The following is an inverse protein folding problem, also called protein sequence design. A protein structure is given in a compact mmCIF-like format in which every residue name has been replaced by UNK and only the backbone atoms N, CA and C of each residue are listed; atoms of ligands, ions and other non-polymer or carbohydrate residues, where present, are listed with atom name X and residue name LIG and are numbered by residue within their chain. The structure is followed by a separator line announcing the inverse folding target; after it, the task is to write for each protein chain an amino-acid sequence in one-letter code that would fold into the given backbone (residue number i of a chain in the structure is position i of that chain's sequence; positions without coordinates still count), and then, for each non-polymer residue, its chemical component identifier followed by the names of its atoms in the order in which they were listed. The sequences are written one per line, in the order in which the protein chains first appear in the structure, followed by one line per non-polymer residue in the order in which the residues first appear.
data_IF_573543189465
#
_entry.id   IF_573543189465
#
_cell.length_a   1.000
_cell.length_b   1.000
_cell.length_c   1.000
_cell.angle_alpha   90.00
_cell.angle_beta   90.00
_cell.angle_gamma   90.00
#
_symmetry.space_group_name_H-M   'P 1'
#
loop_
_entity.id
_entity.type
_entity.pdbx_description
1 polymer ?
#
# COMPACT_ATOMS: atom_id res chain seq x y z
N UNK A 1 35.06 -7.90 -7.00
CA UNK A 1 34.22 -7.65 -7.87
C UNK A 1 34.56 -5.90 -8.00
N UNK A 2 35.13 -5.10 -8.99
CA UNK A 2 34.87 -3.94 -9.16
C UNK A 2 33.39 -3.14 -9.08
N UNK A 3 33.41 -1.95 -8.06
CA UNK A 3 32.01 -1.62 -7.81
C UNK A 3 32.22 -0.35 -8.84
N UNK A 4 30.93 -0.04 -9.36
CA UNK A 4 31.07 0.98 -10.48
C UNK A 4 31.28 2.25 -8.96
N UNK A 5 31.84 3.45 -9.76
CA UNK A 5 32.18 4.53 -9.47
C UNK A 5 30.32 5.39 -8.77
N UNK A 6 29.86 5.95 -7.54
CA UNK A 6 28.70 6.84 -7.14
C UNK A 6 27.88 7.11 -8.40
N UNK A 7 26.76 6.78 -8.38
CA UNK A 7 25.68 7.38 -9.21
C UNK A 7 25.75 9.38 -8.83
N UNK A 8 25.73 10.33 -10.13
CA UNK A 8 26.17 11.51 -9.94
C UNK A 8 24.44 12.34 -9.40
N UNK A 9 23.47 11.59 -9.81
CA UNK A 9 22.11 11.96 -9.99
C UNK A 9 21.39 10.79 -9.67
N UNK A 10 20.68 10.36 -8.39
CA UNK A 10 19.45 9.55 -7.84
C UNK A 10 18.55 9.01 -9.18
N UNK A 11 17.87 8.88 -9.55
CA UNK A 11 17.24 8.32 -10.12
C UNK A 11 15.88 8.29 -9.71
N UNK A 12 14.26 9.55 -9.49
CA UNK A 12 13.25 8.93 -9.27
C UNK A 12 12.59 7.27 -9.37
N UNK A 13 11.80 6.59 -8.49
CA UNK A 13 10.63 5.57 -9.50
C UNK A 13 10.03 6.56 -10.50
N UNK A 14 9.90 6.17 -11.57
CA UNK A 14 8.49 6.60 -11.98
C UNK A 14 7.16 6.01 -12.16
N UNK A 15 7.16 4.84 -12.61
CA UNK A 15 6.09 3.55 -12.56
C UNK A 15 6.15 2.31 -12.65
N UNK A 16 5.30 1.58 -12.77
CA UNK A 16 5.63 -0.39 -12.47
C UNK A 16 4.62 -0.52 -13.57
N UNK A 17 4.94 -1.69 -14.14
CA UNK A 17 3.95 -2.32 -15.25
C UNK A 17 3.69 -3.68 -14.65
N UNK A 18 2.01 -3.71 -14.50
CA UNK A 18 1.66 -5.15 -14.81
C UNK A 18 1.44 -5.96 -15.51
N UNK A 19 1.54 -7.24 -15.70
CA UNK A 19 1.05 -8.09 -16.68
C UNK A 19 -0.39 -8.79 -16.47
N UNK A 20 -0.95 -8.35 -16.85
CA UNK A 20 -2.55 -9.13 -16.66
C UNK A 20 -3.35 -10.19 -17.53
N UNK A 21 -4.05 -10.43 -17.12
CA UNK A 21 -4.91 -11.42 -18.25
C UNK A 21 -6.62 -10.43 -17.98
N UNK A 22 -6.85 -9.79 -17.27
CA UNK A 22 -7.91 -9.08 -16.74
C UNK A 22 -7.65 -7.58 -17.29
N UNK A 23 -7.28 -6.96 -18.33
CA UNK A 23 -7.33 -4.91 -18.55
C UNK A 23 -8.43 -4.96 -18.14
N UNK A 24 -9.59 -4.89 -17.93
CA UNK A 24 -10.19 -4.06 -17.75
C UNK A 24 -10.95 -4.25 -16.06
N UNK A 25 -10.60 -4.77 -15.89
CA UNK A 25 -10.68 -5.06 -13.87
C UNK A 25 -9.38 -4.49 -13.18
N UNK A 26 -8.52 -4.63 -14.24
CA UNK A 26 -7.19 -4.05 -13.66
C UNK A 26 -7.09 -2.53 -13.28
N UNK A 27 -7.87 -1.61 -14.37
CA UNK A 27 -8.13 -0.48 -14.85
C UNK A 27 -8.91 0.23 -13.74
N UNK A 28 -10.70 -0.63 -13.92
CA UNK A 28 -11.18 0.01 -12.93
C UNK A 28 -11.01 -0.21 -11.19
N UNK A 29 -10.63 -1.32 -10.77
CA UNK A 29 -9.91 -1.48 -9.67
C UNK A 29 -8.90 -0.67 -9.05
N UNK A 30 -8.29 -0.12 -10.01
CA UNK A 30 -7.06 1.42 -9.82
C UNK A 30 -7.77 2.26 -10.00
N UNK A 31 -8.91 2.39 -10.56
CA UNK A 31 -9.89 3.97 -10.64
C UNK A 31 -10.34 4.20 -9.58
N UNK A 32 -10.96 2.77 -8.34
CA UNK A 32 -11.56 2.81 -7.42
C UNK A 32 -10.33 2.86 -6.60
N UNK A 33 -9.47 2.25 -6.34
CA UNK A 33 -9.22 2.25 -4.91
C UNK A 33 -7.86 3.28 -4.85
N UNK A 34 -7.27 4.31 -5.55
CA UNK A 34 -6.25 4.65 -6.14
C UNK A 34 -6.68 5.86 -7.46
N UNK A 35 -7.36 6.25 -7.42
CA UNK A 35 -8.13 6.99 -8.25
C UNK A 35 -7.18 7.56 -9.71
N UNK A 36 -6.68 6.19 -9.96
CA UNK A 36 -6.00 6.06 -11.43
C UNK A 36 -7.54 6.35 -12.22
N UNK A 37 -6.52 7.21 -13.61
CA UNK A 37 -7.26 7.60 -15.10
C UNK A 37 -6.16 7.57 -15.85
N UNK A 38 -6.82 6.26 -17.18
CA UNK A 38 -6.15 6.27 -18.28
C UNK A 38 -5.56 7.42 -18.89
N UNK A 39 -4.48 7.52 -19.21
CA UNK A 39 -4.12 8.62 -20.42
C UNK A 39 -4.29 8.26 -21.97
N UNK A 40 -4.14 6.97 -21.72
CA UNK A 40 -4.28 6.03 -22.85
C UNK A 40 -4.41 4.50 -22.84
N UNK A 41 -5.61 4.24 -23.23
CA UNK A 41 -5.62 2.83 -23.17
C UNK A 41 -6.35 1.90 -25.11
N UNK A 42 -5.83 0.81 -24.49
CA UNK A 42 -6.39 -0.25 -26.36
C UNK A 42 -6.37 -1.64 -25.47
N UNK A 43 -6.99 -2.15 -26.47
CA UNK A 43 -7.56 -3.69 -26.23
C UNK A 43 -6.26 -4.47 -25.40
N UNK A 44 -4.59 -4.04 -25.82
CA UNK A 44 -3.21 -4.85 -25.32
C UNK A 44 -2.47 -4.05 -24.43
N UNK A 45 -3.09 -3.29 -24.09
CA UNK A 45 -2.54 -1.99 -23.03
C UNK A 45 -3.10 -0.75 -22.18
N UNK A 46 -2.84 -0.68 -21.18
CA UNK A 46 -3.27 0.83 -20.85
C UNK A 46 -2.16 1.66 -19.71
N UNK A 47 -2.02 2.74 -20.26
CA UNK A 47 -1.15 3.82 -19.10
C UNK A 47 -2.03 4.82 -18.08
N UNK A 48 -1.83 4.65 -16.96
CA UNK A 48 -3.04 5.00 -15.91
C UNK A 48 -1.99 6.13 -15.35
N UNK A 49 -2.46 7.31 -14.72
CA UNK A 49 -2.21 8.62 -13.30
C UNK A 49 -3.03 8.69 -12.50
N UNK A 50 -2.76 8.81 -11.26
CA UNK A 50 -3.06 9.25 -10.11
C UNK A 50 -2.41 10.78 -9.75
N UNK A 51 -1.54 11.33 -10.96
CA UNK A 51 -0.94 12.47 -10.62
C UNK A 51 -0.66 12.83 -11.86
N UNK A 52 -0.09 14.16 -11.72
CA UNK A 52 0.66 14.71 -13.08
C UNK A 52 1.71 13.95 -14.27
N UNK A 53 1.76 13.30 -13.37
CA UNK A 53 2.83 12.31 -14.45
C UNK A 53 2.30 11.91 -15.87
N UNK A 54 2.84 11.27 -16.78
CA UNK A 54 2.46 10.53 -17.99
C UNK A 54 2.18 9.16 -18.05
N UNK A 55 2.43 8.53 -16.64
CA UNK A 55 1.85 7.49 -16.42
C UNK A 55 2.44 7.15 -14.66
N UNK A 56 1.67 6.45 -13.90
CA UNK A 56 2.26 5.87 -12.63
C UNK A 56 2.19 4.53 -12.53
N UNK A 57 1.03 3.36 -13.80
CA UNK A 57 0.96 2.55 -13.92
C UNK A 57 0.61 2.34 -15.21
N UNK A 58 1.21 1.02 -15.83
CA UNK A 58 0.61 0.55 -17.38
C UNK A 58 0.17 -1.09 -16.87
N UNK A 59 -0.56 -0.95 -17.65
CA UNK A 59 -1.13 -2.20 -17.73
C UNK A 59 -0.67 -3.09 -18.94
N UNK A 60 0.06 -4.42 -18.95
CA UNK A 60 -0.38 -4.72 -20.28
C UNK A 60 -0.87 -6.83 -20.39
N UNK A 61 -1.44 -6.44 -21.31
CA UNK A 61 -2.31 -7.84 -21.67
C UNK A 61 -1.81 -8.31 -23.26
N UNK A 62 -1.77 -10.14 -23.13
CA UNK A 62 -0.96 -10.49 -24.52
C UNK A 62 -1.19 -11.98 -24.42
N UNK A 63 -2.13 -12.96 -25.62
CA UNK A 63 -2.16 -14.22 -24.62
C UNK A 63 -1.57 -15.06 -24.69
N UNK A 64 -0.19 -14.94 -24.19
CA UNK A 64 0.97 -15.65 -23.78
C UNK A 64 1.37 -15.68 -21.84
N UNK A 65 0.29 -14.41 -21.29
CA UNK A 65 0.62 -13.96 -20.00
C UNK A 65 -0.80 -15.36 -19.70
N UNK A 66 -0.66 -15.97 -18.37
CA UNK A 66 -1.38 -16.74 -17.82
C UNK A 66 -1.71 -16.26 -16.00
N UNK A 67 -2.22 -16.79 -15.50
CA UNK A 67 -2.35 -16.53 -13.71
C UNK A 67 -1.58 -17.65 -13.15
N UNK A 68 -1.06 -16.99 -12.57
CA UNK A 68 0.30 -17.98 -11.92
C UNK A 68 -0.31 -18.52 -10.22
N UNK A 69 -0.62 -19.78 -10.51
CA UNK A 69 -1.58 -20.46 -9.36
C UNK A 69 -0.55 -20.45 -8.18
N UNK A 70 0.56 -19.90 -8.08
CA UNK A 70 1.88 -20.61 -6.93
C UNK A 70 2.73 -19.03 -6.72
N UNK A 71 1.75 -17.78 -7.20
CA UNK A 71 2.31 -16.82 -7.39
C UNK A 71 2.86 -16.15 -5.99
N UNK A 72 2.41 -16.62 -5.00
CA UNK A 72 2.82 -15.96 -3.35
C UNK A 72 4.06 -16.45 -2.81
N UNK A 73 4.47 -18.15 -3.76
CA UNK A 73 5.74 -18.75 -3.01
C UNK A 73 6.93 -18.07 -4.46
N UNK A 74 6.19 -17.96 -5.43
CA UNK A 74 7.22 -17.71 -6.55
C UNK A 74 7.87 -15.90 -6.73
N UNK A 75 9.23 -16.07 -7.18
CA UNK A 75 9.65 -14.41 -6.65
C UNK A 75 8.86 -13.62 -7.60
N UNK A 76 8.20 -12.51 -7.10
CA UNK A 76 8.14 -11.21 -7.85
C UNK A 76 7.60 -10.45 -7.17
N UNK A 77 7.35 -9.23 -7.64
CA UNK A 77 7.00 -7.99 -6.49
C UNK A 77 6.02 -8.44 -5.30
N UNK A 78 6.17 -7.80 -4.03
CA UNK A 78 5.72 -8.54 -3.05
C UNK A 78 4.44 -7.35 -2.62
N UNK A 79 4.53 -5.92 -3.03
CA UNK A 79 3.40 -4.58 -2.83
C UNK A 79 4.13 -3.93 -3.55
N UNK A 80 2.87 -3.16 -4.25
CA UNK A 80 3.58 -1.57 -4.32
C UNK A 80 2.71 -0.57 -3.43
N UNK A 81 3.03 0.42 -3.01
CA UNK A 81 2.83 1.64 -1.89
C UNK A 81 2.53 2.64 -2.84
N UNK A 82 1.30 3.43 -1.86
CA UNK A 82 0.99 4.57 -2.10
C UNK A 82 0.71 5.37 -1.21
N UNK A 83 0.69 6.80 -0.73
CA UNK A 83 0.94 7.61 0.19
C UNK A 83 -0.05 8.19 0.01
N UNK A 84 -0.99 8.50 1.05
CA UNK A 84 -2.24 9.67 1.76
C UNK A 84 -1.29 10.43 2.54
N UNK A 85 -1.16 11.92 2.17
CA UNK A 85 -0.66 13.16 2.95
C UNK A 85 -0.98 12.97 4.93
N UNK A 86 -2.50 12.27 5.06
CA UNK A 86 -2.78 12.61 6.32
C UNK A 86 -3.14 10.97 6.65
N UNK A 87 -3.11 10.78 8.14
CA UNK A 87 -4.24 9.36 8.09
C UNK A 87 -5.67 9.91 8.24
N UNK A 88 -6.01 10.75 8.55
CA UNK A 88 -7.27 11.51 8.03
C UNK A 88 -8.09 10.75 6.88
N UNK A 89 -7.24 11.17 5.91
CA UNK A 89 -7.54 10.71 3.91
C UNK A 89 -7.63 9.19 3.86
N UNK A 90 -6.48 8.77 4.53
CA UNK A 90 -6.56 7.11 4.33
C UNK A 90 -7.33 6.46 5.07
N UNK A 91 -7.88 7.31 6.27
CA UNK A 91 -8.74 6.48 7.18
C UNK A 91 -10.97 6.88 6.18
N UNK A 92 -10.91 8.12 6.03
CA UNK A 92 -11.75 8.14 4.70
C UNK A 92 -11.65 7.52 3.66
N UNK A 93 -10.85 6.98 2.76
CA UNK A 93 -10.14 6.14 2.12
C UNK A 93 -10.85 4.85 2.10
N UNK A 94 -10.66 4.00 3.20
CA UNK A 94 -10.65 2.79 3.64
C UNK A 94 -12.57 2.68 4.11
N UNK A 95 -13.01 3.80 4.51
CA UNK A 95 -14.21 4.06 4.85
C UNK A 95 -15.60 4.09 3.79
N UNK A 96 -15.00 4.85 2.03
CA UNK A 96 -15.18 4.62 0.92
C UNK A 96 -14.94 3.51 0.36
N UNK A 97 -13.98 2.74 0.77
CA UNK A 97 -13.62 1.45 -0.07
C UNK A 97 -14.40 0.23 0.01
N UNK A 98 -14.71 0.41 1.93
CA UNK A 98 -15.62 -0.36 2.82
C UNK A 98 -16.91 -1.08 2.39
N UNK A 99 -17.69 0.25 1.88
CA UNK A 99 -19.20 0.72 1.38
C UNK A 99 -19.00 0.10 0.54
N UNK A 100 -18.08 -0.52 -0.57
CA UNK A 100 -18.76 -1.46 -1.61
C UNK A 100 -17.76 -2.51 -1.64
N UNK A 101 -17.19 -3.05 -0.54
CA UNK A 101 -16.57 -4.46 -0.59
C UNK A 101 -14.98 -4.76 -0.37
N UNK A 102 -14.12 -3.36 -0.98
CA UNK A 102 -13.67 -3.56 -1.24
C UNK A 102 -12.54 -2.95 0.14
N UNK A 103 -12.02 -4.79 0.96
CA UNK A 103 -11.47 -4.69 1.91
C UNK A 103 -10.18 -4.95 2.32
N UNK A 104 -9.39 -4.64 3.09
CA UNK A 104 -7.40 -4.69 2.63
C UNK A 104 -7.77 -6.48 3.77
N UNK A 105 -6.57 -6.93 3.29
CA UNK A 105 -6.30 -8.46 3.97
C UNK A 105 -5.34 -8.47 4.98
N UNK A 106 -4.86 -7.36 5.41
CA UNK A 106 -4.33 -6.98 6.93
C UNK A 106 -3.75 -5.36 6.68
N UNK A 107 -3.94 -4.79 7.88
CA UNK A 107 -3.79 -3.46 8.30
C UNK A 107 -2.84 -3.58 9.32
N UNK A 108 -1.62 -2.59 9.52
CA UNK A 108 -0.93 -2.53 10.35
C UNK A 108 -0.60 -0.84 10.58
N UNK A 109 0.14 -0.96 12.15
CA UNK A 109 0.66 0.32 12.36
C UNK A 109 2.29 -0.15 12.44
N UNK A 110 3.30 0.71 11.34
CA UNK A 110 4.60 -0.22 11.17
C UNK A 110 5.41 1.18 12.25
N UNK A 111 5.04 1.72 13.08
CA UNK A 111 5.23 2.68 13.67
C UNK A 111 5.59 4.42 13.20
N UNK A 112 5.94 3.90 12.14
CA UNK A 112 6.57 4.98 10.93
C UNK A 112 5.42 5.12 9.89
N UNK A 113 4.91 4.67 9.58
CA UNK A 113 3.55 4.24 8.82
C UNK A 113 2.30 3.37 9.12
N UNK A 114 1.50 4.31 9.36
CA UNK A 114 -0.26 3.25 9.39
C UNK A 114 -0.37 2.82 7.86
N UNK A 115 -0.90 1.56 7.43
CA UNK A 115 -0.56 1.24 6.46
C UNK A 115 -1.61 -0.34 6.20
N UNK A 116 -2.12 -0.44 5.09
CA UNK A 116 -3.74 -1.66 4.71
C UNK A 116 -3.11 -1.68 3.84
N UNK A 117 -3.52 -3.30 3.07
CA UNK A 117 -3.06 -3.26 1.95
C UNK A 117 -4.50 -4.18 1.77
N UNK A 118 -4.15 -3.90 0.41
CA UNK A 118 -5.57 -4.49 -0.77
C UNK A 118 -4.86 -5.68 -1.65
N UNK A 119 -5.99 -6.42 -2.03
CA UNK A 119 -5.49 -7.07 -3.52
C UNK A 119 -6.11 -6.92 -4.46
N UNK A 120 -5.40 -6.21 -5.45
CA UNK A 120 -5.86 -5.97 -7.17
C UNK A 120 -6.70 -7.50 -7.02
N UNK A 121 -6.89 -7.57 -8.76
CA UNK A 121 -7.47 -8.63 -9.58
C UNK A 121 -6.85 -9.81 -9.69
N UNK A 122 -5.59 -9.27 -10.40
CA UNK A 122 -4.39 -10.75 -10.40
C UNK A 122 -3.74 -11.09 -9.32
N UNK A 123 -4.14 -10.71 -7.56
CA UNK A 123 -3.47 -10.83 -6.72
C UNK A 123 -2.35 -10.54 -6.11
N UNK A 124 -1.74 -9.01 -6.43
CA UNK A 124 -0.44 -8.25 -5.89
C UNK A 124 -1.34 -7.40 -4.72
N UNK A 125 -0.20 -7.66 -3.74
CA UNK A 125 -1.06 -6.42 -2.67
C UNK A 125 -0.47 -5.34 -2.83
N UNK A 126 -1.15 -4.34 -2.48
CA UNK A 126 -0.98 -2.29 -2.93
C UNK A 126 -1.43 -2.30 -1.34
N UNK A 127 -0.53 -1.66 -1.15
CA UNK A 127 -0.66 -0.99 0.06
C UNK A 127 -0.69 0.53 -0.16
N UNK A 128 -1.84 1.29 0.91
CA UNK A 128 -2.22 2.14 0.84
C UNK A 128 -1.79 2.68 2.18
N UNK A 129 -1.09 3.71 2.58
CA UNK A 129 -0.40 4.21 3.57
C UNK A 129 -0.14 5.84 4.33
N UNK A 130 -0.08 6.33 5.28
CA UNK A 130 0.30 7.52 5.64
C UNK A 130 1.36 7.48 7.12
N UNK A 131 2.32 8.62 6.47
CA UNK A 131 3.51 8.50 7.51
C UNK A 131 2.64 9.40 8.68
N UNK A 132 3.21 8.57 9.76
CA UNK A 132 3.07 8.50 11.23
C UNK A 132 3.76 9.72 11.35
N UNK A 133 4.45 10.24 11.39
CA UNK A 133 5.10 12.01 11.52
C UNK A 133 4.75 12.90 11.21
N UNK A 134 4.15 13.00 9.79
CA UNK A 134 3.93 14.14 9.00
C UNK A 134 5.29 14.69 8.30
N UNK A 135 6.48 13.51 8.46
CA UNK A 135 7.76 14.25 8.05
C UNK A 135 8.71 12.63 7.57
N UNK A 136 8.97 12.82 6.23
CA UNK A 136 10.00 11.66 6.15
C UNK A 136 11.08 11.74 7.03
N UNK A 137 11.72 12.73 6.71
CA UNK A 137 12.74 13.06 7.93
C UNK A 137 12.99 12.69 9.14
N UNK A 138 12.16 12.55 9.56
CA UNK A 138 11.62 12.09 11.31
C UNK A 138 11.60 10.20 11.16
N UNK A 139 10.18 10.22 10.10
CA UNK A 139 9.98 8.72 9.64
C UNK A 139 11.62 7.65 9.84
N UNK A 140 12.32 8.51 8.80
CA UNK A 140 13.61 7.72 8.50
C UNK A 140 14.18 7.74 9.66
N UNK A 141 14.47 8.77 10.23
CA UNK A 141 15.54 8.55 11.37
C UNK A 141 15.28 7.87 12.18
N UNK A 142 13.61 7.50 12.61
CA UNK A 142 13.33 6.82 13.47
C UNK A 142 13.33 5.60 13.02
N UNK A 143 13.04 5.32 11.67
CA UNK A 143 13.51 3.55 11.19
C UNK A 143 14.73 3.32 11.35
N UNK A 144 15.61 4.42 11.01
CA UNK A 144 17.15 3.88 11.50
C UNK A 144 17.79 3.63 12.95
N UNK A 145 16.92 4.33 13.77
CA UNK A 145 17.79 4.45 14.90
C UNK A 145 16.53 3.94 16.30
N UNK A 146 15.51 3.55 16.13
CA UNK A 146 14.19 3.20 16.79
C UNK A 146 14.56 1.60 17.36
N UNK A 147 15.06 1.42 18.31
CA UNK A 147 14.44 -0.02 19.07
C UNK A 147 13.59 -0.75 18.84
N UNK A 148 12.53 -0.21 19.08
CA UNK A 148 10.62 -0.93 18.83
C UNK A 148 10.58 -1.11 17.09
N UNK A 149 11.46 -0.15 16.32
CA UNK A 149 11.54 -0.88 14.58
C UNK A 149 12.62 -2.07 14.48
N UNK A 150 13.60 -1.80 15.46
CA UNK A 150 14.28 -2.97 15.33
C UNK A 150 13.48 -4.15 15.90
N UNK A 151 12.70 -4.71 16.81
CA UNK A 151 12.30 -5.47 17.42
C UNK A 151 11.57 -5.58 16.43
N UNK A 152 10.44 -5.40 15.93
CA UNK A 152 8.98 -5.33 15.18
C UNK A 152 8.80 -4.55 13.95
N UNK A 153 9.82 -4.86 13.17
CA UNK A 153 9.62 -3.96 11.80
C UNK A 153 8.12 -4.09 10.69
N UNK A 154 7.57 -5.45 11.05
CA UNK A 154 6.39 -5.42 10.54
C UNK A 154 5.39 -4.59 11.08
N UNK A 155 5.40 -4.03 12.20
CA UNK A 155 4.67 -3.39 13.07
C UNK A 155 3.07 -4.62 13.89
N UNK A 156 2.40 -3.42 14.45
CA UNK A 156 1.49 -4.54 15.14
C UNK A 156 0.37 -4.64 14.09
N UNK A 157 -0.92 -5.34 14.31
CA UNK A 157 -1.64 -5.37 13.41
C UNK A 157 -3.16 -4.36 14.23
N UNK A 158 -3.94 -3.63 13.71
CA UNK A 158 -5.02 -2.70 13.67
C UNK A 158 -6.17 -3.09 12.74
N UNK A 159 -7.65 -2.49 13.38
CA UNK A 159 -8.46 -3.04 13.01
C UNK A 159 -9.10 -1.26 12.51
N UNK A 160 -9.42 -0.76 11.24
CA UNK A 160 -9.25 0.59 11.01
C UNK A 160 -11.12 0.68 11.52
N UNK A 161 -11.93 0.30 11.43
CA UNK A 161 -13.19 0.27 11.91
C UNK A 161 -13.05 1.18 14.07
N UNK A 162 -11.93 0.24 14.66
CA UNK A 162 -12.08 1.20 16.07
C UNK A 162 -11.06 2.20 16.35
N UNK A 163 -10.12 2.48 15.22
CA UNK A 163 -9.36 3.48 15.07
C UNK A 163 -10.13 4.90 14.41
N UNK A 164 -11.35 4.40 13.70
CA UNK A 164 -12.91 5.22 13.61
C UNK A 164 -13.00 6.03 14.25
N UNK A 165 -13.32 4.81 14.88
CA UNK A 165 -14.45 5.01 16.25
C UNK A 165 -14.09 6.05 17.37
N UNK A 166 -12.10 5.40 17.43
CA UNK A 166 -11.61 6.46 18.66
C UNK A 166 -11.47 7.42 18.58
N UNK A 167 -11.52 8.22 17.04
CA UNK A 167 -11.11 9.64 16.15
C UNK A 167 -12.69 9.92 16.28
N UNK A 168 -13.71 9.40 16.06
CA UNK A 168 -14.66 10.02 16.39
C UNK A 168 -14.87 10.21 18.20
N UNK A 169 -14.95 9.44 19.17
CA UNK A 169 -14.60 10.01 20.01
C UNK A 169 -13.59 10.90 20.45
N UNK A 170 -13.16 11.53 19.39
CA UNK A 170 -11.85 12.67 20.30
C UNK A 170 -10.93 12.13 21.02
N UNK A 171 -10.45 11.00 20.77
CA UNK A 171 -8.80 10.78 20.98
C UNK A 171 -8.31 11.30 20.14
N UNK A 172 -7.30 11.92 20.66
CA UNK A 172 -6.39 13.20 19.80
C UNK A 172 -5.38 12.03 19.14
N UNK A 173 -4.79 12.34 17.64
CA UNK A 173 -4.16 11.43 16.78
C UNK A 173 -3.03 11.02 17.54
N UNK A 174 -2.27 11.93 18.66
CA UNK A 174 -0.86 11.45 18.93
C UNK A 174 -1.22 10.01 20.68
N UNK A 175 -2.40 10.10 20.99
CA UNK A 175 -2.45 9.00 22.08
C UNK A 175 -3.37 7.70 21.38
N UNK A 176 -3.86 8.06 19.71
CA UNK A 176 -4.47 7.11 19.09
C UNK A 176 -3.20 6.03 18.34
N UNK A 177 -2.18 6.23 17.90
CA UNK A 177 -0.85 6.06 17.25
C UNK A 177 0.33 5.13 18.46
N UNK A 178 0.35 6.13 19.53
CA UNK A 178 0.48 5.03 20.81
C UNK A 178 -0.60 4.03 21.44
N UNK A 179 -1.46 4.41 21.54
CA UNK A 179 -2.60 3.06 22.02
C UNK A 179 -2.64 1.85 20.68
N UNK A 180 -2.84 2.08 19.64
CA UNK A 180 -2.26 1.38 18.44
C UNK A 180 -1.15 -0.01 18.41
N UNK A 181 -0.30 0.71 18.77
CA UNK A 181 1.47 0.19 19.30
C UNK A 181 1.17 -0.57 20.26
N UNK A 182 0.20 -0.46 21.33
CA UNK A 182 -0.14 -0.71 22.80
C UNK A 182 -0.82 -1.77 22.34
N UNK A 183 -1.12 -2.28 21.18
CA UNK A 183 -2.36 -3.61 21.27
C UNK A 183 -4.16 -3.23 21.32
N UNK A 184 -4.23 -1.62 21.31
CA UNK A 184 -5.61 -1.38 21.85
C UNK A 184 -6.90 -1.18 20.71
N UNK A 185 -6.26 -1.64 19.51
CA UNK A 185 -6.86 -1.90 18.11
C UNK A 185 -6.57 -3.09 17.51
N UNK A 186 -6.34 -4.07 18.20
CA UNK A 186 -6.12 -4.83 17.29
C UNK A 186 -7.37 -5.58 16.75
N UNK A 187 -7.51 -6.18 15.45
CA UNK A 187 -8.41 -7.04 15.13
C UNK A 187 -9.10 -8.75 15.91
N UNK A 188 -10.24 -8.86 15.31
CA UNK A 188 -10.86 -9.84 15.94
C UNK A 188 -10.13 -11.40 15.43
N UNK A 189 -9.52 -11.07 13.63
CA UNK A 189 -9.17 -11.95 13.28
C UNK A 189 -8.01 -11.75 12.72
N UNK A 190 -6.97 -12.25 12.65
CA UNK A 190 -5.72 -12.09 12.18
C UNK A 190 -5.31 -12.14 10.51
N UNK A 191 -5.10 -11.01 9.85
CA UNK A 191 -4.45 -10.49 8.42
C UNK A 191 -3.68 -12.11 8.12
N UNK A 192 -3.53 -11.43 6.85
CA UNK A 192 -2.58 -12.31 6.13
C UNK A 192 -1.62 -11.70 5.48
N UNK A 193 -0.33 -11.86 5.81
CA UNK A 193 0.98 -11.22 4.94
C UNK A 193 0.83 -11.34 3.91
N UNK A 194 0.71 -12.40 3.39
CA UNK A 194 0.82 -13.35 2.19
C UNK A 194 2.10 -13.53 1.57
N UNK A 195 2.74 -13.49 2.83
CA UNK A 195 4.23 -14.24 2.81
C UNK A 195 4.35 -15.85 2.56
N UNK A 196 5.14 -16.77 2.26
CA UNK A 196 4.99 -18.06 1.79
C UNK A 196 5.44 -18.52 3.26
N UNK A 197 5.10 -19.70 3.68
CA UNK A 197 5.34 -20.27 4.99
C UNK A 197 6.91 -21.23 4.96
#
# INVERSE_FOLDING_TARGET
MIKPRPIAQKPVLHHVTFKTTRLQEMIDWYEAVVGCTPNFAFEGAAWTTNDTANHRIAFLTTPGIKDDPDKVAHSGIHHTAFEFGTLQALLDNYERLAEVGILPHICLDHGLTMSFYYVDPDGNSVELQSDNFGNWIHSAHWMQTSPEFAREPIGVEVDPPRLIAALKEGVPLSDLLKRSREGAYLPETPGDIRLPA
#
